data_IF_685906120330
#
_entry.id   IF_685906120330
#
_cell.length_a   1.000
_cell.length_b   1.000
_cell.length_c   1.000
_cell.angle_alpha   90.00
_cell.angle_beta   90.00
_cell.angle_gamma   90.00
#
_symmetry.space_group_name_H-M   'P 1'
#
loop_
_entity.id
_entity.type
_entity.pdbx_description
1 polymer ?
#
# COMPACT_ATOMS: atom_id res chain seq x y z
N UNK A 1 23.69 -5.84 27.22
CA UNK A 1 24.39 -5.08 27.23
C UNK A 1 25.22 -4.60 26.74
N UNK A 2 25.71 -3.80 25.61
CA UNK A 2 26.92 -3.36 25.09
C UNK A 2 28.00 -3.06 26.01
N UNK A 3 29.29 -3.07 25.87
CA UNK A 3 30.25 -2.51 26.60
C UNK A 3 30.42 -0.99 27.06
N UNK A 4 29.98 -0.50 27.11
CA UNK A 4 29.44 0.90 27.08
C UNK A 4 27.34 1.32 27.31
N UNK A 5 27.00 0.29 27.91
CA UNK A 5 25.75 0.44 28.66
C UNK A 5 24.92 0.59 27.89
N UNK A 6 24.73 1.12 26.51
CA UNK A 6 23.38 1.24 25.34
C UNK A 6 22.96 -0.11 25.34
N UNK A 7 21.57 -0.11 24.75
CA UNK A 7 20.90 -0.58 23.97
C UNK A 7 21.42 -1.67 22.40
N UNK A 8 21.59 -2.45 22.10
CA UNK A 8 22.24 -3.06 20.66
C UNK A 8 21.35 -1.59 19.44
N UNK A 9 20.36 -1.26 20.07
CA UNK A 9 19.47 -0.63 18.74
C UNK A 9 19.47 1.04 18.90
N UNK A 10 20.20 1.74 20.36
CA UNK A 10 20.28 3.16 20.65
C UNK A 10 21.26 3.71 19.74
N UNK A 11 21.81 2.96 19.02
CA UNK A 11 22.85 3.36 18.18
C UNK A 11 22.56 4.25 17.13
N UNK A 12 21.53 3.54 16.39
CA UNK A 12 20.66 4.21 15.27
C UNK A 12 19.95 5.10 15.81
N UNK A 13 19.38 5.44 16.60
CA UNK A 13 18.44 6.62 17.54
C UNK A 13 18.76 8.16 16.79
N UNK A 14 20.44 7.79 16.83
CA UNK A 14 20.41 9.56 16.41
C UNK A 14 20.37 9.43 14.52
N UNK A 15 20.67 8.26 13.64
CA UNK A 15 20.72 7.90 12.56
C UNK A 15 19.23 8.30 11.24
N UNK A 16 18.32 8.48 12.07
CA UNK A 16 16.98 8.90 11.66
C UNK A 16 15.98 9.88 12.41
N UNK A 17 15.56 10.83 11.75
CA UNK A 17 14.71 12.04 12.28
C UNK A 17 13.22 11.72 11.85
N UNK A 18 12.33 11.97 12.76
CA UNK A 18 10.98 11.47 12.91
C UNK A 18 10.14 13.02 12.15
N UNK A 19 9.59 12.89 10.99
CA UNK A 19 9.39 13.99 10.13
C UNK A 19 7.92 14.23 10.47
N UNK A 20 6.85 13.70 11.42
CA UNK A 20 6.08 14.00 11.67
C UNK A 20 4.53 13.33 11.10
N UNK A 21 3.59 13.47 11.42
CA UNK A 21 2.74 13.15 10.91
C UNK A 21 2.14 14.06 9.63
N UNK A 22 2.25 13.55 8.27
CA UNK A 22 1.25 14.10 6.95
C UNK A 22 -0.16 14.00 6.87
N UNK A 23 -1.33 15.32 7.45
CA UNK A 23 -2.17 15.34 7.35
C UNK A 23 -2.44 15.90 5.83
N UNK A 24 -3.10 14.99 4.76
CA UNK A 24 -3.36 15.57 3.37
C UNK A 24 -4.70 14.76 2.92
N UNK A 25 -5.28 15.82 2.13
CA UNK A 25 -6.21 15.00 1.14
C UNK A 25 -6.28 13.92 0.78
N UNK A 26 -6.97 13.02 1.12
CA UNK A 26 -6.88 11.73 0.11
C UNK A 26 -8.36 11.90 -1.06
N UNK A 27 -8.17 11.48 -2.12
CA UNK A 27 -8.95 11.57 -2.92
C UNK A 27 -8.99 9.87 -3.47
N UNK A 28 -10.00 9.33 -3.22
CA UNK A 28 -10.37 7.88 -4.13
C UNK A 28 -11.49 7.86 -5.15
N UNK A 29 -10.99 7.15 -6.61
CA UNK A 29 -12.12 7.07 -7.79
C UNK A 29 -11.87 5.83 -8.20
N UNK A 30 -13.27 5.72 -9.38
CA UNK A 30 -13.43 4.21 -9.30
C UNK A 30 -14.04 3.24 -8.59
N UNK A 31 -13.85 1.99 -8.97
CA UNK A 31 -14.32 0.95 -8.06
C UNK A 31 -13.40 -0.09 -7.97
N UNK A 32 -13.37 -1.06 -7.19
CA UNK A 32 -13.16 -2.54 -6.57
C UNK A 32 -11.35 -2.31 -7.38
N UNK A 33 -11.03 -3.37 -8.07
CA UNK A 33 -9.82 -3.69 -8.60
C UNK A 33 -9.35 -2.10 -9.52
N UNK A 34 -10.35 -1.25 -10.15
CA UNK A 34 -10.06 -0.42 -11.28
C UNK A 34 -10.11 0.89 -10.11
N UNK A 35 -9.55 0.77 -8.97
CA UNK A 35 -9.65 1.96 -7.84
C UNK A 35 -8.32 2.71 -8.16
N UNK A 36 -8.35 4.28 -7.67
CA UNK A 36 -7.22 4.90 -8.17
C UNK A 36 -6.91 5.92 -6.31
N UNK A 37 -6.44 5.99 -6.43
CA UNK A 37 -6.20 7.03 -5.10
C UNK A 37 -5.12 7.92 -4.78
N UNK A 38 -5.18 9.18 -4.88
CA UNK A 38 -4.69 10.17 -4.58
C UNK A 38 -4.05 10.80 -3.26
N UNK A 39 -3.17 10.74 -2.83
CA UNK A 39 -2.82 11.81 -1.43
C UNK A 39 -1.81 13.47 -2.19
N UNK A 40 -2.68 14.54 -2.16
CA UNK A 40 -2.18 15.52 -2.31
C UNK A 40 -0.37 15.74 -1.86
N UNK A 41 0.46 16.05 -2.95
CA UNK A 41 1.83 16.31 -2.99
C UNK A 41 2.65 15.44 -1.62
N UNK A 42 1.90 14.02 -1.95
CA UNK A 42 2.86 12.43 -1.62
C UNK A 42 2.71 11.83 -1.93
N UNK A 43 1.25 11.36 -2.89
CA UNK A 43 1.76 9.99 -4.16
C UNK A 43 -0.07 9.77 -4.61
N UNK A 44 0.26 8.46 -5.49
CA UNK A 44 -0.45 7.98 -5.65
C UNK A 44 -0.63 6.38 -6.06
N UNK A 45 -1.79 5.79 -6.67
CA UNK A 45 -1.68 3.97 -6.04
C UNK A 45 -2.86 4.05 -7.62
N UNK A 46 -2.68 3.49 -8.54
CA UNK A 46 -3.59 3.04 -9.26
C UNK A 46 -3.58 1.02 -9.89
N UNK A 47 -5.31 1.03 -9.47
CA UNK A 47 -5.08 -0.41 -9.90
C UNK A 47 -5.55 -0.48 -11.03
N UNK A 48 -5.48 -1.95 -11.73
CA UNK A 48 -6.42 -2.18 -13.16
C UNK A 48 -6.22 -3.85 -12.71
N UNK A 49 -7.20 -4.32 -13.99
CA UNK A 49 -7.62 -6.35 -13.95
C UNK A 49 -5.82 -6.74 -14.45
N UNK A 50 -5.99 -7.62 -14.24
CA UNK A 50 -4.88 -8.66 -14.35
C UNK A 50 -5.03 -8.45 -16.50
N UNK A 51 -4.47 -8.85 -16.90
CA UNK A 51 -4.70 -8.96 -18.21
C UNK A 51 -4.00 -9.99 -18.61
N UNK A 52 -4.83 -10.99 -19.86
CA UNK A 52 -4.82 -12.18 -20.50
C UNK A 52 -3.11 -11.78 -21.58
N UNK A 53 -2.16 -12.36 -21.77
CA UNK A 53 -1.43 -12.17 -22.32
C UNK A 53 -1.50 -12.43 -24.07
N UNK A 54 -2.17 -13.51 -24.05
CA UNK A 54 -2.69 -13.71 -25.47
C UNK A 54 -3.76 -12.44 -25.90
N UNK A 55 -5.03 -12.28 -25.76
CA UNK A 55 -6.48 -11.45 -26.20
C UNK A 55 -6.03 -10.18 -25.01
N UNK A 56 -5.35 -9.89 -24.50
CA UNK A 56 -5.49 -8.02 -23.40
C UNK A 56 -6.52 -8.33 -23.08
N UNK A 57 -7.48 -9.36 -22.39
CA UNK A 57 -8.65 -8.81 -22.03
C UNK A 57 -8.24 -8.77 -20.69
N UNK A 58 -9.61 -8.31 -19.84
CA UNK A 58 -9.18 -8.57 -18.41
C UNK A 58 -9.43 -10.04 -18.01
N UNK A 59 -8.31 -10.47 -17.14
CA UNK A 59 -8.27 -11.72 -16.43
C UNK A 59 -8.27 -11.33 -14.86
N UNK A 60 -9.85 -12.37 -14.73
CA UNK A 60 -10.33 -12.10 -13.11
C UNK A 60 -9.60 -13.01 -12.37
N UNK A 61 -9.24 -12.59 -11.80
CA UNK A 61 -8.78 -13.69 -10.50
C UNK A 61 -9.23 -12.82 -9.19
N UNK A 62 -10.22 -13.77 -8.28
CA UNK A 62 -10.79 -13.49 -6.97
C UNK A 62 -10.10 -14.67 -6.16
N UNK A 63 -9.56 -14.10 -4.94
CA UNK A 63 -9.32 -15.15 -3.53
C UNK A 63 -10.39 -14.86 -2.56
N UNK A 64 -10.53 -15.94 -2.47
CA UNK A 64 -11.34 -16.51 -1.07
C UNK A 64 -10.88 -17.27 -0.33
N UNK A 65 -10.74 -16.11 0.77
CA UNK A 65 -10.02 -16.90 2.37
C UNK A 65 -11.09 -16.83 3.69
N UNK A 66 -12.02 -17.93 3.40
CA UNK A 66 -12.94 -17.64 4.42
C UNK A 66 -12.57 -17.30 6.07
N UNK A 67 -11.56 -17.89 6.31
CA UNK A 67 -10.78 -17.64 7.49
C UNK A 67 -9.23 -17.08 7.56
N UNK A 68 -9.33 -15.94 6.55
CA UNK A 68 -8.31 -14.86 6.47
C UNK A 68 -8.17 -14.16 7.49
N UNK A 69 -6.69 -13.60 8.18
CA UNK A 69 -6.57 -13.01 8.76
C UNK A 69 -7.00 -11.09 8.42
N UNK A 70 -6.02 -11.18 7.23
CA UNK A 70 -6.32 -9.65 6.94
C UNK A 70 -7.44 -9.09 5.79
N UNK A 71 -7.68 -10.17 5.01
CA UNK A 71 -8.99 -10.43 4.16
C UNK A 71 -10.10 -11.47 4.28
N UNK A 72 -10.91 -11.34 3.42
CA UNK A 72 -11.84 -12.43 3.21
C UNK A 72 -12.12 -13.13 2.08
N UNK A 73 -11.63 -11.74 1.34
CA UNK A 73 -12.18 -11.72 -0.30
C UNK A 73 -11.43 -10.48 -0.72
N UNK A 74 -10.29 -11.09 -1.54
CA UNK A 74 -9.43 -10.47 -2.23
C UNK A 74 -9.75 -10.13 -4.34
N UNK A 75 -9.91 -9.03 -4.70
CA UNK A 75 -9.72 -8.94 -6.06
C UNK A 75 -8.57 -8.92 -6.49
N UNK A 76 -7.72 -9.77 -7.32
CA UNK A 76 -6.39 -9.68 -7.73
C UNK A 76 -6.37 -8.56 -8.89
N UNK A 77 -5.36 -8.15 -9.26
CA UNK A 77 -5.06 -7.19 -10.11
C UNK A 77 -3.86 -6.68 -10.41
N UNK A 78 -3.31 -5.85 -11.26
CA UNK A 78 -1.91 -5.34 -11.45
C UNK A 78 -2.54 -3.54 -11.01
N UNK A 79 -1.49 -2.99 -10.63
CA UNK A 79 -1.13 -1.88 -9.99
C UNK A 79 0.41 -0.91 -10.13
N UNK A 80 -0.01 0.39 -9.65
CA UNK A 80 1.32 1.06 -10.01
C UNK A 80 1.32 2.21 -8.93
N UNK A 81 2.07 2.58 -7.80
CA UNK A 81 2.20 3.41 -7.50
C UNK A 81 3.68 4.26 -6.98
N UNK A 82 3.09 5.59 -6.60
CA UNK A 82 4.15 6.33 -6.74
C UNK A 82 4.27 6.89 -5.17
N UNK A 83 5.09 7.52 -4.15
CA UNK A 83 5.03 8.07 -3.13
C UNK A 83 6.29 9.26 -2.91
N UNK A 84 6.48 10.08 -2.51
CA UNK A 84 7.75 11.17 -1.99
C UNK A 84 7.27 11.68 -1.20
N UNK A 85 7.95 11.61 -0.04
CA UNK A 85 8.13 11.73 1.56
C UNK A 85 10.14 12.27 1.46
N UNK A 86 9.85 14.09 2.08
CA UNK A 86 11.48 14.33 2.31
C UNK A 86 12.29 13.95 0.74
N UNK A 87 13.65 13.47 1.21
CA UNK A 87 14.21 13.72 -0.07
C UNK A 87 14.07 11.47 -1.03
N UNK A 88 13.29 10.18 -0.14
CA UNK A 88 12.97 9.82 -0.47
C UNK A 88 11.73 9.55 -1.82
N UNK A 89 11.88 8.96 -2.73
CA UNK A 89 10.84 8.66 -3.63
C UNK A 89 11.04 7.04 -3.70
N UNK A 90 9.82 6.52 -4.12
CA UNK A 90 9.76 5.51 -4.28
C UNK A 90 8.74 5.26 -5.15
N UNK A 91 9.07 4.20 -6.59
CA UNK A 91 7.92 4.29 -6.90
C UNK A 91 8.26 1.88 -8.06
N UNK A 92 6.58 1.91 -7.84
CA UNK A 92 6.76 0.43 -8.47
C UNK A 92 5.67 0.73 -9.75
N UNK A 93 5.86 0.12 -10.67
CA UNK A 93 4.98 -0.62 -11.69
C UNK A 93 4.87 -1.95 -12.02
N UNK A 94 3.59 -1.85 -12.40
CA UNK A 94 2.78 -3.07 -12.81
C UNK A 94 3.27 -4.08 -11.85
N UNK A 95 3.08 -4.18 -10.71
CA UNK A 95 2.48 -5.42 -9.47
C UNK A 95 1.63 -5.34 -9.44
N UNK A 96 2.06 -6.49 -8.00
CA UNK A 96 0.52 -7.46 -7.77
C UNK A 96 -0.32 -5.96 -6.92
N UNK A 97 -1.76 -5.71 -7.30
CA UNK A 97 -2.46 -5.10 -6.60
C UNK A 97 -3.96 -6.41 -6.35
N UNK A 98 -4.25 -6.37 -4.95
CA UNK A 98 -5.61 -6.90 -4.73
C UNK A 98 -6.00 -5.86 -3.82
N UNK A 99 -7.66 -5.91 -4.52
CA UNK A 99 -8.52 -4.70 -3.63
C UNK A 99 -9.64 -5.72 -2.76
N UNK A 100 -9.67 -5.19 -1.26
CA UNK A 100 -10.18 -6.50 -0.51
C UNK A 100 -11.20 -5.48 0.33
N UNK A 101 -12.19 -5.56 0.60
CA UNK A 101 -12.89 -5.20 1.97
C UNK A 101 -12.66 -5.68 3.38
N UNK A 102 -12.24 -4.67 4.19
CA UNK A 102 -11.68 -4.76 5.24
C UNK A 102 -12.28 -4.07 6.44
N UNK A 103 -13.36 -4.76 8.03
CA UNK A 103 -13.59 -4.54 9.01
C UNK A 103 -13.11 -3.36 9.83
N UNK A 104 -13.01 -2.32 9.79
CA UNK A 104 -12.36 -1.27 10.98
C UNK A 104 -12.86 -0.51 11.58
N UNK A 105 -13.44 -0.95 12.69
CA UNK A 105 -13.49 0.11 13.91
C UNK A 105 -12.03 0.87 14.58
N UNK A 106 -12.47 2.34 15.42
CA UNK A 106 -11.99 3.26 16.40
C UNK A 106 -12.84 3.35 17.59
N UNK A 107 -13.71 2.48 17.26
CA UNK A 107 -15.29 2.55 18.38
C UNK A 107 -14.00 1.42 19.68
N UNK A 108 -13.86 2.25 20.81
CA UNK A 108 -13.69 1.75 21.97
C UNK A 108 -14.75 1.51 22.94
#
# INVERSE_FOLDING_TARGET
TGQLGGMPWELLGPTFQVVGLLKKKITIEGSGRKSTFRIDGVGEGRGDALKNPVTGEDHIVNVDLPTGFIWKKGEAGQGSFRASAADLSVEFNKTNWIYYQYDWSNAA
#
